data_IF_869351490471
#
_entry.id   IF_869351490471
#
_cell.length_a   1.000
_cell.length_b   1.000
_cell.length_c   1.000
_cell.angle_alpha   90.00
_cell.angle_beta   90.00
_cell.angle_gamma   90.00
#
_symmetry.space_group_name_H-M   'P 1'
#
loop_
_entity.id
_entity.type
_entity.pdbx_description
1 polymer ?
#
# COMPACT_ATOMS: atom_id res chain seq x y z
N UNK A 1 18.89 2.86 -4.21
CA UNK A 1 17.83 2.51 -3.14
C UNK A 1 16.87 2.07 -3.40
N UNK A 2 16.26 1.10 -3.36
CA UNK A 2 14.70 1.02 -3.64
C UNK A 2 13.72 1.53 -2.98
N UNK A 3 12.92 2.04 -4.11
CA UNK A 3 11.58 2.67 -3.17
C UNK A 3 11.07 2.55 -2.42
N UNK A 4 10.26 3.17 -1.04
CA UNK A 4 9.39 2.36 -0.15
C UNK A 4 7.92 2.73 -0.79
N UNK A 5 8.03 1.67 -1.94
CA UNK A 5 6.29 1.89 -2.26
C UNK A 5 5.47 0.91 -0.81
N UNK A 6 4.40 1.46 -0.82
CA UNK A 6 3.16 1.04 0.09
C UNK A 6 2.29 0.19 -1.06
N UNK A 7 2.53 -1.03 -0.01
CA UNK A 7 2.11 -2.64 -0.92
C UNK A 7 0.73 -2.93 -0.51
N UNK A 8 -0.24 -3.70 -0.83
CA UNK A 8 -1.45 -4.34 0.17
C UNK A 8 -0.77 -5.42 1.09
N UNK A 9 -1.38 -5.00 2.40
CA UNK A 9 -1.10 -5.79 3.54
C UNK A 9 -1.50 -7.01 3.70
N UNK A 10 -2.05 -7.82 3.04
CA UNK A 10 -2.34 -9.31 2.78
C UNK A 10 -1.89 -9.71 1.57
N UNK A 11 -1.42 -11.32 2.00
CA UNK A 11 -0.85 -11.99 0.63
C UNK A 11 -2.46 -12.71 0.47
N UNK A 12 -3.40 -12.53 0.93
CA UNK A 12 -4.86 -12.87 0.00
C UNK A 12 -5.68 -11.46 -0.02
N UNK A 13 -5.86 -11.31 -1.08
CA UNK A 13 -6.68 -9.93 -1.15
C UNK A 13 -8.29 -10.68 -0.91
N UNK A 14 -9.19 -10.46 -0.73
CA UNK A 14 -10.42 -10.62 -0.13
C UNK A 14 -11.52 -9.95 0.00
N UNK A 15 -11.21 -8.51 -0.69
CA UNK A 15 -12.17 -7.52 0.15
C UNK A 15 -13.90 -7.69 0.04
N UNK A 16 -14.03 -7.72 0.99
CA UNK A 16 -15.86 -8.10 1.59
C UNK A 16 -16.86 -7.10 1.74
N UNK A 17 -16.28 -6.27 2.35
CA UNK A 17 -17.07 -5.14 2.03
C UNK A 17 -15.96 -3.38 1.76
N UNK A 18 -16.16 -2.45 0.89
CA UNK A 18 -15.60 -1.76 0.40
C UNK A 18 -15.97 -0.32 1.18
N UNK A 19 -15.24 0.62 1.07
CA UNK A 19 -15.57 2.06 1.55
C UNK A 19 -16.65 2.59 1.60
N UNK A 20 -17.83 1.99 0.63
CA UNK A 20 -19.30 2.44 0.27
C UNK A 20 -20.19 1.42 0.72
N UNK A 21 -19.53 0.63 1.43
CA UNK A 21 -20.61 -0.54 1.68
C UNK A 21 -21.44 -0.19 2.94
N UNK A 22 -23.15 -0.47 3.16
CA UNK A 22 -24.05 0.37 3.74
C UNK A 22 -24.26 -0.55 4.90
N UNK A 23 -23.23 -1.61 5.38
CA UNK A 23 -23.66 -2.49 6.72
C UNK A 23 -23.00 -1.63 7.68
N UNK A 24 -21.45 -1.31 7.39
CA UNK A 24 -20.63 -0.90 8.63
C UNK A 24 -20.23 0.38 8.06
N UNK A 25 -19.25 0.73 6.85
CA UNK A 25 -19.17 1.42 6.14
C UNK A 25 -20.42 2.66 5.45
N UNK A 26 -20.63 3.27 6.17
CA UNK A 26 -21.46 4.51 5.97
C UNK A 26 -21.08 5.55 5.00
N UNK A 27 -21.88 6.08 3.91
CA UNK A 27 -21.40 7.11 2.83
C UNK A 27 -20.88 8.17 4.03
N UNK A 28 -20.20 8.93 2.95
CA UNK A 28 -19.48 9.89 4.09
C UNK A 28 -20.78 11.16 4.45
N UNK A 29 -21.05 12.07 5.40
CA UNK A 29 -21.85 13.06 5.20
C UNK A 29 -21.11 14.38 4.74
N UNK A 30 -21.50 15.38 4.60
CA UNK A 30 -21.07 16.69 4.22
C UNK A 30 -21.02 17.28 5.29
N UNK A 31 -19.53 17.95 5.26
CA UNK A 31 -18.45 18.50 6.71
C UNK A 31 -18.39 17.57 7.54
N UNK A 32 -18.22 15.97 7.80
CA UNK A 32 -18.55 14.98 8.77
C UNK A 32 -16.53 14.69 8.38
N UNK A 33 -15.84 14.05 9.30
CA UNK A 33 -14.20 13.85 8.78
C UNK A 33 -14.70 12.13 7.91
N UNK A 34 -14.04 12.35 7.37
CA UNK A 34 -14.25 11.20 6.01
C UNK A 34 -13.10 9.75 6.19
N UNK A 35 -14.03 8.64 6.22
CA UNK A 35 -12.92 7.30 6.46
C UNK A 35 -13.55 6.61 5.23
N UNK A 36 -12.42 6.03 4.63
CA UNK A 36 -13.07 4.94 3.96
C UNK A 36 -11.77 3.77 3.69
N UNK A 37 -12.38 2.95 4.64
CA UNK A 37 -12.27 1.65 5.18
C UNK A 37 -12.29 0.54 4.12
N UNK A 38 -12.04 -0.50 4.22
CA UNK A 38 -11.92 -1.41 3.54
C UNK A 38 -12.32 -3.01 4.37
N UNK A 39 -13.34 -3.97 4.56
CA UNK A 39 -13.17 -5.10 5.39
C UNK A 39 -12.78 -6.06 4.13
N UNK A 40 -11.26 -6.76 5.11
CA UNK A 40 -10.41 -8.06 4.38
C UNK A 40 -10.99 -9.53 5.16
N UNK A 41 -11.46 -9.86 4.58
CA UNK A 41 -11.85 -11.34 5.30
C UNK A 41 -11.45 -12.35 4.67
N UNK A 42 -10.98 -13.39 5.09
CA UNK A 42 -10.35 -14.97 4.51
C UNK A 42 -11.94 -15.71 4.24
N UNK A 43 -11.42 -17.09 3.74
CA UNK A 43 -12.76 -18.15 3.70
C UNK A 43 -13.47 -18.18 5.02
N UNK A 44 -14.17 -18.77 5.34
CA UNK A 44 -15.55 -18.72 6.57
C UNK A 44 -14.59 -19.99 7.74
N UNK A 45 -14.06 -20.65 7.13
CA UNK A 45 -12.36 -21.13 7.99
C UNK A 45 -11.56 -20.53 8.50
N UNK A 46 -10.84 -19.75 8.26
CA UNK A 46 -9.88 -19.23 8.61
C UNK A 46 -9.45 -17.65 8.96
N UNK A 47 -8.09 -17.62 9.41
CA UNK A 47 -7.79 -16.36 9.46
C UNK A 47 -6.28 -16.03 9.44
N UNK A 48 -6.81 -15.00 8.06
CA UNK A 48 -5.51 -14.82 7.49
C UNK A 48 -4.33 -13.48 8.11
N UNK A 49 -3.37 -13.59 7.76
CA UNK A 49 -2.40 -12.72 8.05
C UNK A 49 -2.62 -10.99 8.07
N UNK A 50 -2.16 -10.07 8.65
CA UNK A 50 -2.04 -8.73 8.01
C UNK A 50 -0.23 -8.64 8.45
N UNK A 51 0.23 -8.18 7.29
CA UNK A 51 1.38 -7.80 7.21
C UNK A 51 2.32 -6.65 7.25
N UNK A 52 3.31 -5.79 7.46
CA UNK A 52 4.15 -4.75 7.26
C UNK A 52 3.97 -4.74 5.78
N UNK A 53 3.41 -3.18 5.30
CA UNK A 53 3.20 -3.01 3.91
C UNK A 53 4.15 -2.10 3.57
N UNK A 54 4.98 -1.73 4.54
CA UNK A 54 6.42 -0.76 3.74
C UNK A 54 7.15 -1.31 4.74
N UNK A 55 8.79 -0.44 4.62
CA UNK A 55 9.92 -1.00 4.87
C UNK A 55 9.81 -0.88 6.38
N UNK A 56 9.50 -0.17 7.09
CA UNK A 56 9.15 -0.77 8.34
C UNK A 56 7.98 0.58 8.89
N UNK A 57 6.88 0.10 9.42
CA UNK A 57 6.28 0.89 10.76
C UNK A 57 6.54 0.76 11.98
N UNK A 58 5.89 1.29 12.63
CA UNK A 58 5.80 1.65 14.72
C UNK A 58 4.27 1.66 14.72
N UNK A 59 4.34 0.80 15.93
CA UNK A 59 2.76 0.86 16.74
C UNK A 59 2.58 2.04 17.02
N UNK A 60 2.19 2.98 17.21
CA UNK A 60 1.64 4.42 17.71
C UNK A 60 0.59 4.20 18.96
N UNK A 61 -0.55 3.10 18.70
CA UNK A 61 -1.64 3.04 19.93
C UNK A 61 -2.02 1.59 19.62
N UNK A 62 -2.38 1.27 20.75
CA UNK A 62 -3.26 -0.09 21.05
C UNK A 62 -4.24 0.05 22.01
N UNK A 63 -5.56 -0.05 21.60
CA UNK A 63 -6.86 -0.24 22.58
C UNK A 63 -7.39 -1.52 22.47
N UNK A 64 -8.41 -1.69 23.22
CA UNK A 64 -9.60 -2.67 23.70
C UNK A 64 -9.02 -3.90 24.69
N UNK A 65 -7.41 -4.17 24.42
CA UNK A 65 -6.67 -5.68 25.06
C UNK A 65 -7.12 -4.99 26.10
N UNK A 66 -7.94 -6.92 26.63
CA UNK A 66 -8.11 -6.81 28.29
C UNK A 66 -9.57 -5.94 28.14
N UNK A 67 -9.95 -5.41 27.71
CA UNK A 67 -11.34 -4.26 28.37
C UNK A 67 -12.69 -4.64 27.07
N UNK A 68 -13.60 -4.24 27.44
CA UNK A 68 -14.68 -4.17 26.73
C UNK A 68 -14.92 -3.57 25.16
N UNK A 69 -13.51 -2.59 25.31
CA UNK A 69 -13.60 -1.48 23.62
C UNK A 69 -12.98 -3.07 23.07
N UNK A 70 -13.50 -2.76 21.72
CA UNK A 70 -13.25 -3.35 19.97
C UNK A 70 -11.49 -2.75 19.92
N UNK A 71 -10.96 -4.23 19.56
CA UNK A 71 -9.68 -3.96 20.05
C UNK A 71 -9.22 -3.35 18.51
N UNK A 72 -8.38 -2.69 18.86
CA UNK A 72 -7.77 -1.66 17.36
C UNK A 72 -5.68 -1.13 17.46
N UNK A 73 -5.56 -1.28 17.07
CA UNK A 73 -4.19 -1.15 16.43
C UNK A 73 -4.01 0.00 15.42
N UNK A 74 -3.09 0.83 15.56
CA UNK A 74 -2.46 2.15 14.76
C UNK A 74 -0.79 1.56 14.76
N UNK A 75 -0.34 2.08 13.51
CA UNK A 75 1.02 1.79 13.13
C UNK A 75 0.82 2.91 12.09
N UNK A 76 2.65 3.65 12.20
CA UNK A 76 2.92 4.38 11.81
C UNK A 76 3.99 4.07 10.43
N UNK A 77 4.00 4.40 9.64
CA UNK A 77 5.64 4.03 8.38
C UNK A 77 6.63 5.23 8.93
N UNK A 78 8.04 4.42 9.24
CA UNK A 78 8.86 5.02 10.05
C UNK A 78 9.88 6.47 8.91
N UNK A 79 9.17 6.17 8.06
CA UNK A 79 9.74 6.70 6.72
C UNK A 79 8.65 7.21 5.63
N UNK A 80 9.13 8.49 4.98
CA UNK A 80 7.82 8.65 3.48
C UNK A 80 7.78 7.65 2.76
N UNK A 81 6.42 6.71 2.32
CA UNK A 81 6.14 6.03 1.36
C UNK A 81 5.73 6.27 -0.12
N UNK A 82 6.16 5.79 -0.79
CA UNK A 82 5.22 6.34 -2.24
C UNK A 82 3.49 5.55 -2.48
N UNK A 83 3.03 6.40 -2.27
CA UNK A 83 1.44 5.72 -2.47
C UNK A 83 1.30 5.41 -4.45
N UNK A 84 0.08 4.72 -4.13
CA UNK A 84 -0.13 4.58 -5.45
C UNK A 84 -0.97 5.47 -6.37
N UNK A 85 -1.50 6.51 -5.87
CA UNK A 85 -1.46 8.11 -6.50
C UNK A 85 -0.20 8.51 -7.01
N UNK A 86 0.75 8.44 -6.97
CA UNK A 86 2.05 9.23 -7.08
C UNK A 86 2.30 10.11 -6.46
N UNK A 87 1.82 9.88 -5.20
CA UNK A 87 2.53 10.96 -4.11
C UNK A 87 3.13 10.22 -2.98
N UNK A 88 3.65 11.33 -2.38
CA UNK A 88 4.92 10.58 -0.95
C UNK A 88 4.85 11.10 0.19
N UNK A 89 4.62 10.71 1.19
CA UNK A 89 4.14 11.11 2.17
C UNK A 89 4.31 10.19 3.57
N UNK A 90 4.33 9.86 4.93
CA UNK A 90 4.32 8.93 5.97
C UNK A 90 2.53 8.85 5.90
N UNK A 91 2.77 6.88 6.21
CA UNK A 91 1.70 6.25 6.35
C UNK A 91 1.27 6.11 7.77
N UNK A 92 0.36 6.23 7.70
CA UNK A 92 -0.60 6.15 9.18
C UNK A 92 -2.06 4.80 8.99
N UNK A 93 -1.85 3.70 9.83
CA UNK A 93 -2.75 2.32 8.93
C UNK A 93 -3.59 2.31 10.89
N UNK A 94 -4.81 2.30 10.63
CA UNK A 94 -5.37 1.76 11.89
C UNK A 94 -6.27 0.23 11.39
N UNK A 95 -5.98 -0.95 12.29
CA UNK A 95 -6.80 -1.92 12.03
C UNK A 95 -7.22 -2.40 13.06
N UNK A 96 -8.56 -2.84 12.77
CA UNK A 96 -10.04 -3.15 14.13
C UNK A 96 -9.98 -4.82 13.91
N UNK A 97 -10.65 -4.93 15.14
CA UNK A 97 -11.06 -6.54 15.24
C UNK A 97 -10.24 -7.60 15.54
N UNK A 98 -8.48 -7.43 15.47
CA UNK A 98 -8.06 -8.58 16.41
C UNK A 98 -8.39 -9.24 17.57
N UNK A 99 -8.20 -10.46 17.58
CA UNK A 99 -8.57 -10.73 19.06
C UNK A 99 -7.43 -10.43 20.28
N UNK A 100 -7.51 -10.86 21.39
CA UNK A 100 -6.44 -10.20 22.28
C UNK A 100 -5.32 -11.16 22.11
N UNK A 101 -5.65 -12.21 22.46
CA UNK A 101 -4.40 -13.36 22.13
C UNK A 101 -3.52 -12.83 20.65
N UNK A 102 -3.93 -12.48 19.63
CA UNK A 102 -3.08 -12.06 18.30
C UNK A 102 -2.76 -10.73 18.45
N UNK A 103 -3.02 -9.75 19.60
CA UNK A 103 -2.32 -8.72 20.38
C UNK A 103 -1.21 -9.23 21.27
N UNK A 104 -0.77 -10.22 21.64
CA UNK A 104 -0.10 -9.95 22.86
C UNK A 104 1.35 -9.61 22.76
N UNK A 105 1.85 -9.54 23.44
CA UNK A 105 3.08 -8.88 23.43
C UNK A 105 3.21 -7.15 21.81
N UNK A 106 2.01 -6.82 21.39
CA UNK A 106 2.33 -6.08 20.60
C UNK A 106 1.89 -4.54 21.45
N UNK A 107 3.27 -3.80 21.88
CA UNK A 107 3.39 -2.63 22.51
C UNK A 107 3.33 -1.43 21.91
N UNK A 108 3.23 -0.40 22.29
CA UNK A 108 3.55 1.13 21.60
C UNK A 108 5.06 1.23 21.51
N UNK A 109 5.60 1.38 19.90
CA UNK A 109 6.90 1.67 20.24
C UNK A 109 7.63 -0.29 19.07
N UNK A 110 7.00 -0.76 19.41
CA UNK A 110 7.28 -2.04 18.59
C UNK A 110 7.48 -1.81 16.86
N UNK A 111 8.15 -2.14 16.51
CA UNK A 111 8.59 -2.20 15.03
C UNK A 111 7.88 -3.27 14.19
N UNK A 112 7.89 -2.90 12.75
CA UNK A 112 7.66 -4.40 12.05
C UNK A 112 8.36 -3.89 10.54
N UNK A 113 9.03 -4.71 10.06
CA UNK A 113 9.76 -4.79 8.99
C UNK A 113 8.79 -4.90 7.51
N UNK A 114 8.83 -4.62 6.77
CA UNK A 114 8.07 -5.01 5.12
C UNK A 114 8.00 -6.61 5.34
N UNK A 115 6.99 -7.04 4.92
CA UNK A 115 6.60 -8.73 5.14
C UNK A 115 6.02 -9.52 6.50
N UNK A 116 6.82 -8.45 7.41
CA UNK A 116 6.85 -9.55 8.70
C UNK A 116 5.21 -8.96 9.24
N UNK A 117 4.44 -10.38 9.72
CA UNK A 117 3.43 -10.47 10.57
C UNK A 117 3.26 -9.38 11.46
N UNK A 118 1.74 -9.05 11.45
CA UNK A 118 1.83 -8.15 12.41
C UNK A 118 0.90 -8.15 13.86
N UNK A 119 -0.02 -8.93 12.87
CA UNK A 119 -1.68 -9.36 13.69
C UNK A 119 -2.50 -10.19 12.73
N UNK A 120 -3.65 -10.59 12.61
CA UNK A 120 -4.13 -11.93 12.16
C UNK A 120 -5.52 -11.07 12.50
N UNK A 121 -6.40 -12.08 11.47
CA UNK A 121 -8.24 -11.34 11.08
C UNK A 121 -8.50 -11.52 12.79
N UNK A 122 -9.02 -11.30 13.19
CA UNK A 122 -10.10 -11.64 14.27
C UNK A 122 -11.95 -11.30 13.90
N UNK A 123 -12.50 -11.73 15.34
CA UNK A 123 -14.16 -11.23 15.33
C UNK A 123 -14.10 -10.05 16.09
N UNK A 124 -13.05 -9.43 17.01
CA UNK A 124 -13.48 -9.07 18.75
C UNK A 124 -14.11 -7.36 17.81
N UNK A 125 -15.79 -7.14 18.39
CA UNK A 125 -16.64 -6.67 18.25
C UNK A 125 -17.39 -6.87 17.53
N UNK A 126 -17.46 -8.10 16.32
CA UNK A 126 -17.71 -8.09 14.58
C UNK A 126 -18.48 -9.87 14.65
N UNK A 127 -19.24 -10.61 13.87
CA UNK A 127 -19.92 -11.42 13.87
C UNK A 127 -18.90 -12.77 13.04
N UNK A 128 -17.79 -12.03 12.27
CA UNK A 128 -17.00 -12.99 11.42
C UNK A 128 -15.36 -12.61 11.46
N UNK A 129 -14.63 -13.37 11.15
CA UNK A 129 -13.13 -13.10 11.30
C UNK A 129 -13.08 -11.80 9.90
N UNK A 130 -12.75 -11.05 10.22
CA UNK A 130 -12.24 -9.74 9.18
C UNK A 130 -11.17 -9.02 9.58
N UNK A 131 -10.88 -8.07 8.93
CA UNK A 131 -9.78 -6.89 9.37
C UNK A 131 -10.22 -5.86 9.01
N UNK A 132 -10.60 -4.79 9.99
CA UNK A 132 -11.14 -3.58 9.49
C UNK A 132 -10.06 -2.97 9.27
N UNK A 133 -9.80 -1.98 8.14
CA UNK A 133 -8.52 -1.74 7.74
C UNK A 133 -8.71 -0.38 7.14
N UNK A 134 -8.46 1.03 7.65
CA UNK A 134 -8.54 2.20 7.72
C UNK A 134 -7.09 2.59 7.22
N UNK A 135 -6.99 3.29 6.48
CA UNK A 135 -5.82 3.93 5.65
C UNK A 135 -5.41 5.80 5.53
N UNK A 136 -4.40 6.44 5.90
CA UNK A 136 -4.17 7.52 5.82
C UNK A 136 -2.92 8.40 5.80
N UNK A 137 -2.91 9.40 4.88
CA UNK A 137 -1.08 10.09 4.98
C UNK A 137 -1.08 10.74 5.61
N UNK A 138 0.25 10.91 5.69
CA UNK A 138 0.72 11.86 6.91
C UNK A 138 1.11 10.78 8.52
N UNK A 139 1.33 11.75 9.52
CA UNK A 139 1.88 10.54 11.05
C UNK A 139 0.76 11.02 11.86
N UNK A 140 0.30 9.71 12.48
CA UNK A 140 -0.38 9.97 13.47
C UNK A 140 -0.72 10.88 14.25
N UNK A 141 -1.86 11.52 14.89
CA UNK A 141 -2.17 12.40 15.56
C UNK A 141 -3.60 12.21 16.72
N UNK A 142 -3.37 13.24 17.85
CA UNK A 142 -3.74 12.74 19.13
C UNK A 142 -3.69 11.53 19.42
N UNK A 143 -5.38 10.88 19.75
CA UNK A 143 -5.10 9.38 20.38
C UNK A 143 -6.16 8.84 19.09
N UNK A 144 -5.15 8.68 17.95
CA UNK A 144 -5.58 8.66 16.64
C UNK A 144 -7.00 7.92 16.43
N UNK A 145 -8.52 8.85 16.82
CA UNK A 145 -9.47 9.08 16.56
C UNK A 145 -9.98 10.27 16.36
N UNK A 146 -11.09 10.62 15.48
CA UNK A 146 -11.66 11.72 15.62
C UNK A 146 -13.09 10.86 14.97
N UNK A 147 -14.08 11.68 16.07
CA UNK A 147 -15.48 11.23 15.61
C UNK A 147 -16.05 12.19 14.33
N UNK A 148 -17.27 11.44 13.73
CA UNK A 148 -17.85 12.15 12.76
C UNK A 148 -19.07 12.19 12.66
N UNK A 149 -19.81 12.61 12.44
CA UNK A 149 -20.99 13.26 12.83
C UNK A 149 -22.24 12.48 12.86
N UNK A 150 -22.19 11.26 12.70
CA UNK A 150 -22.73 9.90 13.11
C UNK A 150 -22.38 9.15 14.05
N UNK A 151 -21.49 9.67 15.18
CA UNK A 151 -20.73 9.17 16.56
C UNK A 151 -19.21 8.09 16.11
N UNK A 152 -19.32 7.90 14.79
CA UNK A 152 -18.15 7.04 14.83
C UNK A 152 -16.96 6.94 14.63
N UNK A 153 -16.14 6.09 15.04
CA UNK A 153 -14.63 6.88 14.90
C UNK A 153 -14.04 5.99 13.92
N UNK A 154 -13.21 7.48 12.99
CA UNK A 154 -12.31 7.29 11.99
C UNK A 154 -10.98 7.58 12.48
N UNK A 155 -10.10 7.04 11.73
CA UNK A 155 -8.62 7.37 11.72
C UNK A 155 -8.53 8.55 11.55
N UNK A 156 -7.47 9.36 12.76
CA UNK A 156 -6.94 10.74 12.66
C UNK A 156 -5.55 10.24 12.68
N UNK A 157 -4.78 10.96 11.52
CA UNK A 157 -3.68 11.28 10.82
C UNK A 157 -3.38 12.86 10.41
N UNK A 158 -2.45 13.40 10.35
CA UNK A 158 -1.79 14.51 9.91
C UNK A 158 -2.90 15.21 8.38
N UNK A 159 -2.60 14.12 7.52
CA UNK A 159 -2.77 14.74 5.75
C UNK A 159 -4.57 13.63 5.76
N UNK A 160 -4.87 13.34 6.53
CA UNK A 160 -6.49 12.79 6.69
C UNK A 160 -6.79 11.36 6.12
N UNK A 161 -7.50 10.83 6.14
CA UNK A 161 -7.48 9.37 5.00
C UNK A 161 -8.23 9.21 3.79
N UNK A 162 -7.43 8.12 3.28
CA UNK A 162 -7.34 8.01 1.52
C UNK A 162 -8.34 6.93 1.23
N UNK A 163 -8.85 6.58 0.34
CA UNK A 163 -9.46 5.82 -0.68
C UNK A 163 -7.95 4.36 -0.72
N UNK A 164 -8.31 3.38 -0.39
CA UNK A 164 -7.36 2.16 -0.73
C UNK A 164 -6.76 2.16 -1.86
N UNK A 165 -6.75 2.58 -2.88
CA UNK A 165 -6.79 2.60 -4.28
C UNK A 165 -5.60 3.44 -4.18
N UNK A 166 -5.37 4.59 -3.70
CA UNK A 166 -4.96 6.02 -3.88
C UNK A 166 -3.84 5.60 -3.26
N UNK A 167 -3.80 4.42 -2.32
CA UNK A 167 -2.69 4.21 -1.08
C UNK A 167 -1.72 3.38 -1.45
N UNK A 168 -2.83 2.20 -1.89
CA UNK A 168 -1.89 0.46 -1.88
C UNK A 168 -2.08 0.11 -3.44
N UNK A 169 -0.44 0.00 -3.57
CA UNK A 169 -0.47 -0.67 -4.59
C UNK A 169 -0.59 -2.09 -4.64
N UNK A 170 -0.59 -3.28 -5.63
CA UNK A 170 -1.20 -4.77 -5.52
C UNK A 170 0.44 -5.12 -6.21
N UNK A 171 1.16 -5.87 -5.13
CA UNK A 171 2.67 -6.30 -5.64
C UNK A 171 1.98 -8.22 -5.83
N UNK A 172 2.17 -8.14 -6.96
CA UNK A 172 1.81 -9.42 -7.54
C UNK A 172 2.21 -11.17 -7.48
N UNK A 173 3.32 -10.42 -6.62
CA UNK A 173 4.34 -11.54 -6.24
C UNK A 173 3.96 -12.11 -4.67
N UNK A 174 3.74 -10.98 -3.66
CA UNK A 174 3.23 -11.38 -2.45
C UNK A 174 1.62 -11.75 -2.39
N UNK A 175 0.25 -10.51 -3.35
CA UNK A 175 -1.11 -10.63 -2.80
C UNK A 175 -1.68 -11.09 -3.86
N UNK A 176 -2.13 -12.70 -3.86
CA UNK A 176 -3.13 -13.63 -4.16
C UNK A 176 -4.34 -12.86 -4.71
N UNK A 177 -4.70 -11.92 -5.69
CA UNK A 177 -6.28 -11.31 -5.49
C UNK A 177 -7.13 -12.18 -5.52
N UNK A 178 -8.50 -12.52 -4.72
CA UNK A 178 -9.36 -13.23 -4.98
C UNK A 178 -10.96 -12.01 -5.20
N UNK A 179 -10.84 -10.92 -4.67
CA UNK A 179 -11.80 -10.37 -5.05
C UNK A 179 -11.13 -8.53 -4.59
N UNK A 180 -11.54 -7.59 -5.40
CA UNK A 180 -11.35 -6.55 -5.16
C UNK A 180 -12.46 -5.32 -4.73
N UNK A 181 -13.60 -6.07 -4.16
CA UNK A 181 -14.38 -5.20 -3.82
C UNK A 181 -14.93 -4.54 -4.81
N UNK A 182 -14.60 -4.20 -5.87
CA UNK A 182 -15.07 -3.22 -6.84
C UNK A 182 -14.28 -1.82 -6.99
N UNK A 183 -13.33 -2.15 -6.16
CA UNK A 183 -12.07 -1.18 -6.20
C UNK A 183 -11.01 -1.12 -7.24
N UNK A 184 -11.10 -0.02 -8.23
CA UNK A 184 -9.43 -0.39 -8.84
C UNK A 184 -7.91 0.23 -8.55
N UNK A 185 -7.67 -1.07 -8.15
CA UNK A 185 -5.76 -0.80 -7.78
C UNK A 185 -4.90 -1.30 -8.61
N UNK A 186 -4.23 -0.11 -8.29
CA UNK A 186 -3.10 -0.11 -9.67
C UNK A 186 -1.70 -1.73 -9.13
N UNK A 187 -1.01 -2.29 -9.86
CA UNK A 187 0.12 -3.46 -9.42
C UNK A 187 1.24 -2.77 -9.09
N UNK A 188 1.79 -2.53 -8.13
CA UNK A 188 3.31 -2.32 -8.32
C UNK A 188 4.06 -2.20 -9.37
N UNK A 189 4.60 -0.91 -9.80
CA UNK A 189 5.36 -1.28 -10.74
C UNK A 189 6.74 -1.45 -10.63
N UNK A 190 7.06 -2.14 -11.97
CA UNK A 190 7.88 -2.86 -12.06
C UNK A 190 9.19 -1.99 -11.60
N UNK A 191 10.31 -2.38 -10.52
CA UNK A 191 11.64 -2.24 -10.07
C UNK A 191 12.57 -2.43 -11.20
N UNK A 192 12.74 -1.41 -12.14
CA UNK A 192 13.97 -1.57 -12.83
C UNK A 192 15.23 -1.81 -11.90
N UNK A 193 16.03 -2.65 -12.12
CA UNK A 193 18.00 -2.66 -12.03
C UNK A 193 18.47 -2.42 -13.20
N UNK A 194 19.95 -2.27 -12.61
CA UNK A 194 20.62 -1.98 -13.79
C UNK A 194 21.17 -3.84 -14.52
N UNK A 195 21.29 -3.76 -15.53
CA UNK A 195 21.33 -5.10 -16.55
C UNK A 195 21.23 -5.05 -18.01
N UNK A 196 20.66 -6.18 -18.18
CA UNK A 196 20.67 -6.21 -20.21
C UNK A 196 19.46 -6.75 -20.03
N UNK A 197 18.64 -5.29 -21.10
CA UNK A 197 17.88 -5.24 -21.55
C UNK A 197 16.94 -4.87 -22.87
N UNK A 198 16.00 -5.69 -23.37
CA UNK A 198 15.76 -5.89 -24.85
C UNK A 198 14.79 -5.39 -25.27
N UNK A 199 15.12 -4.59 -26.83
CA UNK A 199 13.75 -3.60 -26.74
C UNK A 199 12.60 -4.69 -26.75
N UNK A 200 11.22 -4.26 -26.86
CA UNK A 200 10.49 -5.25 -27.19
C UNK A 200 8.88 -4.52 -27.25
N UNK A 201 9.13 -3.04 -28.07
CA UNK A 201 8.15 -2.28 -29.15
C UNK A 201 8.84 -2.11 -30.27
N UNK A 202 8.17 -2.11 -31.40
CA UNK A 202 8.54 -1.86 -32.54
C UNK A 202 10.29 -0.64 -32.57
N UNK A 203 9.53 0.58 -32.35
CA UNK A 203 10.70 1.89 -32.27
C UNK A 203 10.28 2.04 -30.99
N UNK A 204 11.65 2.30 -30.08
CA UNK A 204 11.96 2.84 -28.88
C UNK A 204 12.78 4.00 -28.76
N UNK A 205 11.82 5.82 -28.23
CA UNK A 205 13.19 6.84 -28.76
C UNK A 205 13.93 6.37 -27.21
N UNK A 206 15.49 6.73 -27.96
CA UNK A 206 16.22 7.19 -26.95
C UNK A 206 16.36 8.48 -26.92
N UNK A 207 16.70 9.09 -25.22
CA UNK A 207 16.29 10.66 -24.88
C UNK A 207 17.50 10.92 -24.27
N UNK A 208 17.85 12.33 -24.15
CA UNK A 208 18.84 12.66 -24.02
C UNK A 208 19.00 13.09 -21.92
N UNK A 209 17.99 12.72 -21.88
CA UNK A 209 17.87 12.44 -20.23
C UNK A 209 16.78 11.55 -19.41
N UNK A 210 16.52 11.78 -18.32
CA UNK A 210 15.51 10.23 -18.00
C UNK A 210 14.31 10.59 -17.64
N UNK A 211 13.25 11.09 -19.39
CA UNK A 211 12.19 12.06 -18.72
C UNK A 211 11.64 12.18 -20.79
N UNK A 212 10.46 12.34 -20.83
CA UNK A 212 9.95 12.34 -22.16
C UNK A 212 9.99 13.75 -22.53
N UNK A 213 10.26 14.67 -21.68
CA UNK A 213 10.72 16.70 -21.82
C UNK A 213 11.87 16.27 -22.49
N UNK A 214 13.07 15.40 -22.31
CA UNK A 214 14.60 15.36 -22.45
C UNK A 214 14.57 15.13 -24.10
N UNK A 215 15.03 15.57 -25.38
CA UNK A 215 15.34 15.56 -26.54
C UNK A 215 15.80 13.88 -26.41
N UNK A 216 15.09 13.65 -28.15
CA UNK A 216 15.27 12.37 -28.55
C UNK A 216 16.72 12.45 -29.26
N UNK A 217 16.99 11.55 -29.04
CA UNK A 217 18.79 11.90 -29.34
C UNK A 217 18.90 10.23 -30.60
N UNK A 218 17.98 9.28 -30.31
CA UNK A 218 18.24 8.53 -31.47
C UNK A 218 16.86 7.39 -31.58
N UNK A 219 17.06 6.56 -32.06
CA UNK A 219 15.79 5.26 -31.93
C UNK A 219 16.38 3.99 -31.78
N UNK A 220 15.96 3.17 -30.91
CA UNK A 220 16.36 1.39 -31.07
C UNK A 220 14.50 0.59 -31.82
N UNK A 221 15.44 -0.14 -32.60
CA UNK A 221 14.37 -1.90 -32.97
C UNK A 221 14.25 -2.29 -32.14
N UNK A 222 13.19 -3.04 -32.26
CA UNK A 222 12.83 -4.49 -31.28
C UNK A 222 13.83 -5.32 -31.67
N UNK A 223 13.99 -6.09 -30.19
CA UNK A 223 15.11 -6.54 -30.63
C UNK A 223 16.77 -6.29 -30.09
N UNK A 224 16.75 -4.98 -30.48
CA UNK A 224 17.84 -4.66 -29.93
C UNK A 224 18.18 -4.41 -28.03
N UNK A 225 19.68 -4.97 -28.10
CA UNK A 225 19.68 -5.43 -26.53
C UNK A 225 21.00 -3.87 -26.24
N UNK A 226 20.50 -3.40 -24.79
CA UNK A 226 20.81 -2.77 -24.20
C UNK A 226 21.68 -2.71 -22.59
N UNK A 227 22.88 -2.81 -22.78
CA UNK A 227 23.40 -2.80 -20.80
C UNK A 227 22.91 -1.47 -20.14
N UNK A 228 22.03 -1.43 -19.50
CA UNK A 228 21.78 -0.32 -18.49
C UNK A 228 22.61 -0.46 -17.64
N UNK A 229 23.30 0.70 -16.76
CA UNK A 229 23.82 0.76 -15.98
C UNK A 229 23.56 1.76 -14.87
N UNK A 230 22.90 2.64 -15.29
CA UNK A 230 21.75 3.60 -14.52
C UNK A 230 20.44 3.18 -14.51
N UNK A 231 19.98 3.55 -13.22
CA UNK A 231 18.17 3.96 -13.38
C UNK A 231 17.05 4.74 -12.34
N UNK A 232 16.12 5.63 -13.07
CA UNK A 232 15.83 6.35 -12.59
C UNK A 232 14.54 6.18 -13.03
N UNK A 233 13.45 6.03 -12.01
CA UNK A 233 12.06 5.59 -11.81
C UNK A 233 12.15 4.21 -13.17
N UNK A 234 11.46 4.16 -14.56
CA UNK A 234 11.36 3.75 -15.34
C UNK A 234 12.37 3.93 -16.38
N UNK A 235 13.22 4.81 -16.03
CA UNK A 235 14.52 5.02 -17.36
C UNK A 235 15.72 4.59 -17.02
N UNK A 236 16.21 4.22 -18.22
CA UNK A 236 17.42 3.02 -18.31
C UNK A 236 18.52 4.07 -18.70
N UNK A 237 19.64 4.26 -18.37
CA UNK A 237 20.98 4.96 -19.21
C UNK A 237 21.30 3.67 -19.02
N UNK A 238 22.06 3.72 -20.55
CA UNK A 238 22.92 2.38 -21.32
C UNK A 238 24.37 2.92 -21.76
N UNK A 239 24.38 4.60 -22.02
CA UNK A 239 25.45 5.27 -22.16
C UNK A 239 25.16 7.02 -22.32
N UNK A 240 26.17 7.97 -22.20
CA UNK A 240 26.44 9.04 -21.94
C UNK A 240 25.35 9.38 -22.52
N UNK A 241 24.17 10.31 -22.03
CA UNK A 241 23.21 11.03 -22.54
C UNK A 241 22.35 10.11 -23.65
N UNK A 242 22.13 9.04 -23.26
CA UNK A 242 21.41 7.65 -23.62
C UNK A 242 20.43 6.94 -22.96
N UNK A 243 18.99 7.27 -22.54
CA UNK A 243 17.95 6.92 -22.10
C UNK A 243 16.92 6.40 -22.51
N UNK A 244 16.71 5.25 -21.93
CA UNK A 244 15.02 4.72 -22.75
C UNK A 244 14.28 4.24 -21.50
N UNK A 245 13.30 4.04 -21.93
CA UNK A 245 12.11 3.79 -20.88
C UNK A 245 11.90 2.58 -21.11
N UNK A 246 12.31 1.64 -19.68
CA UNK A 246 12.07 0.42 -19.18
C UNK A 246 10.95 -0.85 -19.70
N UNK A 247 9.70 0.16 -19.70
CA UNK A 247 8.59 0.09 -19.89
C UNK A 247 8.36 -0.95 -21.15
N UNK A 248 9.56 -0.18 -21.87
CA UNK A 248 9.40 -0.99 -23.24
C UNK A 248 10.20 -2.05 -23.47
N UNK A 249 10.59 -2.42 -22.55
CA UNK A 249 11.96 -3.23 -22.46
C UNK A 249 12.13 -4.21 -21.42
N UNK A 250 12.37 -5.69 -21.80
CA UNK A 250 12.45 -7.08 -21.25
C UNK A 250 13.70 -7.12 -20.52
N UNK A 251 14.11 -7.06 -19.77
CA UNK A 251 15.19 -7.88 -18.66
C UNK A 251 15.70 -9.21 -19.63
N UNK A 252 16.68 -9.49 -19.77
CA UNK A 252 17.21 -10.77 -20.34
C UNK A 252 18.65 -11.08 -19.43
N UNK A 253 19.10 -10.68 -18.32
CA UNK A 253 20.21 -10.30 -17.92
C UNK A 253 20.79 -9.94 -16.98
#
# INVERSE_FOLDING_TARGET
MAKNYLTYPCKVMRITQNYNGRTSHYPHTVGSPKDYPIDEGCSNSGKEPIYCPCDEMIVKRVYGVGTRGVNTLWLESTTKVHFADGTRDYFTMLITHPVDKDLKGITVGKRFKRGEKITLEGKDGATGNHLHISGGKGKFRGNGWLYNSRGKYVLNCTGGTFKPEKLFFIDPKFTKVMSKGGIAFKNLPDEYTVGTYKVNTAVLNVRKGAGTNFAVATTLIKGKKVKVIEVDGVWGRYAKNKWVSLEYCKKVG
#
